data_IF_441648181835
#
_entry.id   IF_441648181835
#
_cell.length_a   1.000
_cell.length_b   1.000
_cell.length_c   1.000
_cell.angle_alpha   90.00
_cell.angle_beta   90.00
_cell.angle_gamma   90.00
#
_symmetry.space_group_name_H-M   'P 1'
#
loop_
_entity.id
_entity.type
_entity.pdbx_description
1 polymer ?
#
# COMPACT_ATOMS: atom_id res chain seq x y z
N UNK A 1 -20.45 7.31 3.77
CA UNK A 1 -18.99 7.73 4.37
C UNK A 1 -18.08 6.28 4.41
N UNK A 2 -19.14 5.54 5.36
CA UNK A 2 -18.69 3.83 6.20
C UNK A 2 -18.65 3.03 4.43
N UNK A 3 -19.89 3.12 3.55
CA UNK A 3 -20.42 2.38 2.82
C UNK A 3 -18.82 2.33 1.70
N UNK A 4 -18.62 3.16 1.30
CA UNK A 4 -17.76 3.27 0.18
C UNK A 4 -15.51 2.77 0.74
N UNK A 5 -15.81 3.22 2.06
CA UNK A 5 -14.42 2.59 2.84
C UNK A 5 -14.83 0.82 2.96
N UNK A 6 -15.90 0.20 3.22
CA UNK A 6 -16.08 -1.13 3.26
C UNK A 6 -16.27 -1.95 1.52
N UNK A 7 -17.08 -0.90 0.96
CA UNK A 7 -16.72 -1.32 -0.55
C UNK A 7 -14.93 -1.54 -1.26
N UNK A 8 -14.45 -0.66 -0.72
CA UNK A 8 -12.60 -0.56 -0.91
C UNK A 8 -12.08 -1.72 -0.60
N UNK A 9 -12.32 -2.06 1.20
CA UNK A 9 -11.94 -2.99 1.62
C UNK A 9 -12.23 -4.02 1.45
N UNK A 10 -13.15 -4.38 0.90
CA UNK A 10 -13.92 -5.75 0.17
C UNK A 10 -13.20 -6.51 -1.06
N UNK A 11 -12.86 -5.12 -2.06
CA UNK A 11 -12.76 -4.96 -3.46
C UNK A 11 -10.93 -5.19 -3.14
N UNK A 12 -10.54 -4.84 -2.18
CA UNK A 12 -9.10 -5.38 -1.78
C UNK A 12 -8.53 -6.38 -1.45
N UNK A 13 -9.59 -6.79 -0.25
CA UNK A 13 -9.74 -8.40 0.06
C UNK A 13 -9.47 -9.52 -1.19
N UNK A 14 -10.87 -9.43 -1.75
CA UNK A 14 -10.50 -9.97 -3.17
C UNK A 14 -9.68 -10.10 -4.29
N UNK A 15 -9.09 -8.63 -4.69
CA UNK A 15 -8.15 -8.44 -5.32
C UNK A 15 -6.65 -9.54 -5.05
N UNK A 16 -6.59 -9.30 -3.46
CA UNK A 16 -5.59 -10.08 -2.83
C UNK A 16 -5.56 -11.92 -2.75
N UNK A 17 -6.97 -11.64 -2.51
CA UNK A 17 -7.11 -13.45 -2.21
C UNK A 17 -7.16 -14.09 -3.49
N UNK A 18 -7.23 -13.48 -5.19
CA UNK A 18 -7.53 -13.38 -6.44
C UNK A 18 -5.73 -14.07 -6.78
N UNK A 19 -4.64 -13.45 -6.23
CA UNK A 19 -3.25 -14.09 -5.91
C UNK A 19 -2.66 -14.85 -5.52
N UNK A 20 -3.66 -15.95 -5.12
CA UNK A 20 -3.32 -16.90 -3.73
C UNK A 20 -1.87 -16.97 -3.25
N UNK A 21 -1.33 -15.73 -3.14
CA UNK A 21 0.05 -15.77 -2.07
C UNK A 21 0.09 -15.80 -0.72
N UNK A 22 -0.95 -15.11 -0.12
CA UNK A 22 -1.03 -14.66 1.07
C UNK A 22 -2.37 -15.04 1.42
N UNK A 23 -2.69 -14.97 2.86
CA UNK A 23 -3.91 -15.46 3.55
C UNK A 23 -4.54 -14.33 4.06
N UNK A 24 -5.75 -14.14 3.53
CA UNK A 24 -7.18 -12.69 4.32
C UNK A 24 -8.36 -13.44 4.61
N UNK A 25 -8.89 -12.94 5.15
CA UNK A 25 -10.50 -13.23 5.11
C UNK A 25 -11.28 -12.70 4.22
N UNK A 26 -12.09 -14.08 3.88
CA UNK A 26 -12.76 -14.13 2.70
C UNK A 26 -13.78 -13.25 2.90
N UNK A 27 -14.27 -12.00 1.95
CA UNK A 27 -15.07 -10.64 1.78
C UNK A 27 -16.38 -11.95 1.51
N UNK A 28 -17.57 -11.30 1.90
CA UNK A 28 -18.97 -11.66 1.65
C UNK A 28 -19.78 -10.85 1.08
N UNK A 29 -20.10 -9.74 1.48
CA UNK A 29 -21.02 -8.47 1.28
C UNK A 29 -20.93 -7.43 2.48
N UNK A 30 -20.95 -6.18 1.48
CA UNK A 30 -21.24 -4.97 2.00
C UNK A 30 -23.13 -5.14 2.03
N UNK A 31 -23.67 -4.27 3.64
CA UNK A 31 -25.23 -4.15 3.43
C UNK A 31 -25.19 -3.09 4.05
N UNK A 32 -26.65 -2.45 4.17
CA UNK A 32 -26.71 -1.54 5.06
C UNK A 32 -28.16 -2.32 5.44
N UNK A 33 -28.33 -1.51 6.87
CA UNK A 33 -28.94 -2.64 8.10
C UNK A 33 -30.04 -1.12 8.43
N UNK A 34 -31.21 -1.50 8.83
CA UNK A 34 -32.03 -0.37 9.06
C UNK A 34 -31.51 0.83 10.20
N UNK A 35 -31.91 1.78 9.75
CA UNK A 35 -31.55 3.02 10.76
C UNK A 35 -30.13 3.55 10.06
N UNK A 36 -29.76 3.29 8.37
CA UNK A 36 -28.85 4.16 8.23
C UNK A 36 -27.06 3.90 8.10
N UNK A 37 -27.33 2.77 8.82
CA UNK A 37 -25.85 2.10 9.25
C UNK A 37 -25.33 1.32 8.26
N UNK A 38 -23.87 0.94 7.60
CA UNK A 38 -23.44 0.00 7.03
C UNK A 38 -22.42 -0.94 7.91
N UNK A 39 -22.73 -2.23 7.06
CA UNK A 39 -22.00 -3.29 7.80
C UNK A 39 -20.84 -4.12 6.75
N UNK A 40 -19.71 -4.54 7.11
CA UNK A 40 -19.25 -5.23 6.41
C UNK A 40 -18.90 -7.09 6.89
N UNK A 41 -19.70 -7.84 6.22
CA UNK A 41 -19.71 -9.06 6.30
C UNK A 41 -18.01 -9.74 5.65
N UNK A 42 -17.91 -10.33 6.71
CA UNK A 42 -16.66 -11.18 5.70
C UNK A 42 -16.37 -12.94 6.55
N UNK A 43 -15.34 -13.62 6.30
CA UNK A 43 -15.02 -14.67 6.78
C UNK A 43 -14.49 -14.21 8.56
N UNK A 44 -14.97 -15.03 9.30
CA UNK A 44 -14.12 -15.14 10.69
C UNK A 44 -12.98 -16.01 10.92
N UNK A 45 -12.10 -15.58 11.08
CA UNK A 45 -10.90 -16.17 11.36
C UNK A 45 -10.47 -16.26 12.87
N UNK A 46 -9.90 -17.72 13.78
CA UNK A 46 -9.50 -17.60 14.98
C UNK A 46 -8.18 -17.45 14.43
N UNK A 47 -7.22 -16.52 15.26
CA UNK A 47 -6.13 -15.31 14.63
C UNK A 47 -5.47 -15.27 16.63
N UNK A 48 -4.11 -15.22 16.19
CA UNK A 48 -3.16 -14.55 17.07
C UNK A 48 -2.14 -14.01 16.67
N UNK A 49 -1.53 -12.89 17.55
CA UNK A 49 -0.77 -12.12 17.48
C UNK A 49 0.90 -12.93 16.38
N UNK A 50 0.79 -12.30 15.30
CA UNK A 50 2.45 -12.65 14.25
C UNK A 50 3.38 -12.43 15.18
N UNK A 51 4.12 -14.54 15.41
CA UNK A 51 5.49 -14.81 16.24
C UNK A 51 5.90 -15.48 15.41
N UNK A 52 5.19 -16.86 15.23
CA UNK A 52 6.26 -18.02 14.68
C UNK A 52 6.22 -18.06 12.86
N UNK A 53 5.62 -17.28 12.65
CA UNK A 53 5.50 -16.78 10.73
C UNK A 53 6.10 -15.44 10.70
N UNK A 54 6.84 -14.91 10.89
CA UNK A 54 7.53 -13.74 10.81
C UNK A 54 7.98 -13.65 9.25
N UNK A 55 8.86 -14.60 9.06
CA UNK A 55 9.52 -14.97 8.09
C UNK A 55 8.68 -15.28 6.60
N UNK A 56 7.78 -15.92 7.08
CA UNK A 56 6.83 -16.89 6.33
C UNK A 56 5.72 -15.62 5.30
N UNK A 57 5.64 -14.27 6.59
CA UNK A 57 5.10 -13.46 6.23
C UNK A 57 5.93 -12.24 4.94
N UNK A 58 7.27 -12.38 5.22
CA UNK A 58 8.11 -11.50 4.53
C UNK A 58 7.88 -12.44 3.23
N UNK A 59 8.00 -13.25 3.05
CA UNK A 59 8.31 -14.23 2.19
C UNK A 59 7.13 -14.35 0.98
N UNK A 60 5.33 -14.68 1.70
CA UNK A 60 4.43 -14.46 1.06
C UNK A 60 3.78 -13.06 0.69
N UNK A 61 4.24 -12.01 0.82
CA UNK A 61 4.50 -10.63 0.90
C UNK A 61 5.23 -10.18 -0.37
N UNK A 62 6.09 -10.75 -0.36
CA UNK A 62 7.11 -10.63 -1.45
C UNK A 62 6.14 -11.14 -2.94
N UNK A 63 5.60 -12.96 -2.33
CA UNK A 63 4.89 -13.11 -3.78
C UNK A 63 3.82 -12.43 -4.32
N UNK A 64 2.97 -11.71 -3.47
CA UNK A 64 2.13 -10.86 -3.74
C UNK A 64 2.64 -9.43 -4.88
N UNK A 65 3.59 -8.55 -4.37
CA UNK A 65 4.50 -7.75 -5.10
C UNK A 65 4.71 -8.26 -6.18
N UNK A 66 5.41 -9.40 -6.48
CA UNK A 66 5.99 -10.25 -7.65
C UNK A 66 4.61 -10.92 -8.75
N UNK A 67 3.35 -10.92 -8.19
CA UNK A 67 2.67 -11.85 -8.69
C UNK A 67 2.41 -11.09 -10.53
N UNK A 68 2.06 -9.55 -10.21
CA UNK A 68 1.77 -8.62 -11.33
C UNK A 68 3.01 -8.99 -12.52
N UNK A 69 3.87 -8.76 -11.97
CA UNK A 69 5.21 -8.94 -12.49
C UNK A 69 5.12 -10.35 -13.15
N UNK A 70 4.80 -11.57 -12.81
CA UNK A 70 5.50 -12.52 -13.45
C UNK A 70 4.18 -12.62 -14.66
N UNK A 71 2.87 -12.18 -14.12
CA UNK A 71 1.66 -12.11 -14.94
C UNK A 71 2.15 -11.80 -16.16
N UNK A 72 3.04 -10.44 -16.16
CA UNK A 72 3.10 -9.35 -17.39
C UNK A 72 4.35 -10.62 -18.62
N UNK A 73 4.90 -11.27 -17.71
CA UNK A 73 6.18 -12.07 -17.89
C UNK A 73 5.80 -13.26 -18.53
N UNK A 74 4.44 -14.12 -18.06
CA UNK A 74 3.62 -14.98 -18.81
C UNK A 74 3.32 -14.47 -20.32
N UNK A 75 2.33 -13.93 -20.41
CA UNK A 75 1.50 -13.18 -21.01
C UNK A 75 2.79 -12.90 -22.44
N UNK A 76 4.11 -11.96 -22.16
CA UNK A 76 4.95 -11.96 -23.28
C UNK A 76 5.83 -13.32 -23.79
N UNK A 77 5.42 -14.74 -22.99
CA UNK A 77 6.14 -16.01 -23.04
C UNK A 77 4.89 -16.23 -23.81
N UNK A 78 3.19 -16.44 -23.86
CA UNK A 78 1.74 -16.91 -24.56
C UNK A 78 1.96 -16.14 -25.79
N UNK A 79 1.99 -14.63 -25.79
CA UNK A 79 1.93 -14.07 -27.17
C UNK A 79 3.11 -14.52 -28.35
N UNK A 80 3.98 -15.31 -27.87
CA UNK A 80 5.07 -15.87 -28.35
C UNK A 80 4.71 -17.35 -29.08
N UNK A 81 3.54 -17.93 -28.55
CA UNK A 81 3.40 -19.21 -28.43
C UNK A 81 1.84 -19.58 -29.20
N UNK A 82 1.13 -20.06 -30.47
CA UNK A 82 -0.11 -19.85 -30.91
C UNK A 82 -0.81 -20.99 -30.08
N UNK A 83 -1.42 -20.48 -28.86
CA UNK A 83 -2.92 -21.30 -28.05
C UNK A 83 -3.43 -20.18 -27.00
N UNK A 84 -4.30 -19.54 -27.25
CA UNK A 84 -5.24 -19.10 -26.08
C UNK A 84 -5.63 -19.81 -25.28
N UNK A 85 -5.43 -19.14 -23.76
CA UNK A 85 -5.73 -19.79 -22.71
C UNK A 85 -5.60 -18.12 -22.18
N UNK A 86 -7.20 -18.15 -21.82
CA UNK A 86 -7.98 -16.98 -20.88
C UNK A 86 -7.12 -17.19 -19.83
N UNK A 87 -6.48 -15.96 -19.09
CA UNK A 87 -5.79 -16.32 -17.62
C UNK A 87 -7.36 -16.00 -16.90
N UNK A 88 -7.02 -16.35 -15.78
CA UNK A 88 -8.60 -15.70 -14.58
C UNK A 88 -8.20 -14.15 -14.03
N UNK A 89 -6.87 -13.99 -14.23
CA UNK A 89 -6.37 -12.55 -13.52
C UNK A 89 -5.77 -12.02 -14.36
N UNK A 90 -5.72 -10.47 -15.11
CA UNK A 90 -5.08 -9.93 -16.18
C UNK A 90 -3.88 -9.19 -15.32
N UNK A 91 -2.72 -9.12 -16.00
CA UNK A 91 -1.72 -8.19 -16.03
C UNK A 91 -2.35 -6.44 -16.15
N UNK A 92 -1.42 -5.80 -14.91
CA UNK A 92 -2.07 -4.16 -14.64
C UNK A 92 -0.99 -3.59 -15.26
N UNK A 93 -0.71 -2.83 -15.96
CA UNK A 93 0.52 -1.85 -16.54
C UNK A 93 0.30 -0.57 -16.07
N UNK A 94 -0.98 0.14 -15.21
CA UNK A 94 -0.92 1.06 -14.73
C UNK A 94 -0.78 1.21 -12.81
N UNK A 95 -0.71 2.13 -12.38
CA UNK A 95 -0.74 2.41 -11.07
C UNK A 95 -2.04 3.23 -10.91
N UNK A 96 -2.42 2.77 -9.49
CA UNK A 96 -4.10 2.68 -8.91
C UNK A 96 -5.07 1.57 -9.23
N UNK A 97 -6.16 1.47 -8.73
CA UNK A 97 -6.65 0.70 -8.51
C UNK A 97 -8.31 1.13 -9.06
N UNK A 98 -9.18 0.12 -9.11
CA UNK A 98 -10.09 0.18 -10.02
C UNK A 98 -11.94 0.77 -9.64
N UNK A 99 -11.54 1.03 -7.83
CA UNK A 99 -12.40 1.38 -6.85
C UNK A 99 -11.50 2.64 -5.92
N UNK A 100 -12.11 3.11 -4.99
CA UNK A 100 -11.84 4.01 -4.32
C UNK A 100 -11.23 2.67 -2.79
N UNK A 101 -10.35 3.35 -2.40
CA UNK A 101 -10.05 2.54 -1.00
C UNK A 101 -9.50 3.58 -0.09
N UNK A 102 -9.50 3.61 1.49
CA UNK A 102 -9.24 4.10 2.48
C UNK A 102 -8.00 3.54 3.09
N UNK A 103 -7.50 4.76 3.25
CA UNK A 103 -6.25 4.58 4.75
C UNK A 103 -6.39 4.78 5.61
N UNK A 104 -7.29 4.30 7.10
CA UNK A 104 -7.96 4.35 7.87
C UNK A 104 -9.69 5.18 7.51
N UNK A 105 -9.84 5.97 7.86
CA UNK A 105 -11.40 6.62 6.81
C UNK A 105 -11.06 7.82 5.89
N UNK A 106 -9.89 8.31 5.73
CA UNK A 106 -9.76 8.98 4.12
C UNK A 106 -9.37 8.21 3.29
N UNK A 107 -10.44 8.67 2.38
CA UNK A 107 -10.30 8.07 0.59
C UNK A 107 -9.56 8.31 0.41
N UNK A 108 -8.50 7.56 -0.94
CA UNK A 108 -7.19 7.61 -1.74
C UNK A 108 -7.81 7.83 -3.07
N UNK A 109 -7.15 8.44 -3.41
CA UNK A 109 -7.61 8.89 -4.73
C UNK A 109 -6.93 7.85 -6.43
N UNK A 110 -7.27 7.02 -6.62
CA UNK A 110 -6.57 5.29 -7.18
C UNK A 110 -7.11 5.51 -8.49
N UNK A 111 -6.86 6.78 -9.66
CA UNK A 111 -7.39 7.26 -10.80
C UNK A 111 -5.99 6.66 -11.40
N UNK A 112 -6.02 5.57 -12.38
CA UNK A 112 -5.56 4.94 -13.18
C UNK A 112 -4.22 6.11 -13.99
N UNK A 113 -2.83 5.46 -14.07
CA UNK A 113 -1.80 6.47 -13.90
C UNK A 113 -0.45 5.46 -14.89
N UNK A 114 -0.25 6.47 -15.93
CA UNK A 114 1.21 5.02 -16.63
C UNK A 114 2.69 5.54 -15.86
N UNK A 115 2.94 6.65 -14.82
CA UNK A 115 4.05 7.23 -14.37
C UNK A 115 3.69 6.71 -12.57
N UNK A 116 4.75 6.45 -12.44
CA UNK A 116 4.62 6.30 -10.81
C UNK A 116 4.55 7.58 -10.08
N UNK A 117 5.71 7.76 -10.26
CA UNK A 117 6.36 9.53 -10.13
C UNK A 117 5.03 10.70 -9.66
N UNK A 118 4.23 10.69 -11.34
CA UNK A 118 3.51 11.07 -10.99
C UNK A 118 2.17 11.20 -10.09
N UNK A 119 1.76 9.97 -10.35
CA UNK A 119 0.80 8.65 -9.22
C UNK A 119 0.56 9.53 -7.83
N UNK A 120 2.14 8.87 -7.01
CA UNK A 120 2.64 9.39 -5.88
C UNK A 120 2.53 10.26 -5.64
N UNK A 121 3.35 11.26 -6.45
CA UNK A 121 2.78 12.71 -5.88
C UNK A 121 1.74 13.71 -5.71
N UNK A 122 1.18 13.16 -6.89
CA UNK A 122 -0.34 14.31 -7.00
C UNK A 122 -2.05 13.21 -6.36
N UNK A 123 -1.61 11.82 -6.11
CA UNK A 123 -2.52 10.91 -5.79
C UNK A 123 -2.56 10.65 -4.72
N UNK A 124 -1.03 10.25 -3.80
CA UNK A 124 -0.81 10.41 -2.58
C UNK A 124 -0.45 11.74 -1.92
N UNK A 125 0.36 12.00 -1.87
CA UNK A 125 1.60 13.39 -1.14
C UNK A 125 0.38 14.71 -0.85
N UNK A 126 0.06 14.92 -2.07
CA UNK A 126 -0.66 16.02 -2.66
C UNK A 126 -1.70 16.44 -1.89
N UNK A 127 -3.50 15.60 -1.92
CA UNK A 127 -4.32 15.13 -1.29
C UNK A 127 -4.19 15.39 0.32
N UNK A 128 -3.12 14.95 0.55
CA UNK A 128 -2.35 15.14 2.60
C UNK A 128 -2.03 16.43 3.10
N UNK A 129 -1.19 16.91 2.07
CA UNK A 129 -0.61 18.10 2.00
C UNK A 129 -2.23 19.29 2.07
N UNK A 130 -3.15 19.33 0.96
CA UNK A 130 -4.47 19.78 0.87
C UNK A 130 -5.24 20.00 1.95
N UNK A 131 -5.75 18.87 2.62
CA UNK A 131 -6.10 18.57 3.84
C UNK A 131 -5.05 19.27 4.90
N UNK A 132 -4.20 19.04 5.23
CA UNK A 132 -2.76 19.79 6.37
C UNK A 132 -3.09 21.49 6.00
N UNK A 133 -3.34 22.39 4.83
CA UNK A 133 -3.41 23.42 3.96
C UNK A 133 -4.61 23.65 4.83
N UNK A 134 -6.10 23.36 4.54
CA UNK A 134 -7.33 23.46 4.53
C UNK A 134 -7.21 23.67 5.96
N UNK A 135 -6.70 22.46 7.11
CA UNK A 135 -7.15 22.53 8.48
C UNK A 135 -6.60 23.09 9.66
N UNK A 136 -5.04 23.50 9.36
CA UNK A 136 -3.99 24.38 9.51
C UNK A 136 -3.30 25.01 9.52
N UNK A 137 -3.29 25.56 7.98
CA UNK A 137 -2.47 26.65 6.97
C UNK A 137 -0.92 26.26 8.04
N UNK A 138 -0.41 25.08 7.49
CA UNK A 138 1.34 24.99 7.82
C UNK A 138 1.67 25.48 6.68
N UNK A 139 2.39 26.68 7.31
CA UNK A 139 3.08 27.86 5.95
C UNK A 139 4.69 26.60 5.82
N UNK A 140 5.16 25.91 7.18
CA UNK A 140 6.75 25.49 7.14
C UNK A 140 5.57 24.23 6.45
N UNK A 141 5.08 23.29 6.54
CA UNK A 141 4.67 22.29 5.46
C UNK A 141 4.87 22.67 4.11
N UNK A 142 3.84 23.65 3.45
CA UNK A 142 3.35 24.87 2.29
C UNK A 142 4.81 24.52 1.87
N UNK A 143 5.64 25.40 2.64
CA UNK A 143 7.22 25.68 1.96
C UNK A 143 7.96 24.53 1.95
N UNK A 144 8.16 23.55 2.85
CA UNK A 144 9.05 22.22 2.43
C UNK A 144 7.71 21.70 1.23
N UNK A 145 7.15 21.28 1.20
CA UNK A 145 6.47 20.92 -0.21
C UNK A 145 6.89 21.28 -1.62
N UNK A 146 6.65 22.37 -1.36
CA UNK A 146 7.15 23.21 -3.06
C UNK A 146 8.49 22.89 -3.38
N UNK A 147 9.03 22.39 -2.15
CA UNK A 147 10.72 22.19 -2.56
C UNK A 147 11.11 21.09 -2.47
N UNK A 148 10.41 19.64 -1.97
CA UNK A 148 10.09 18.74 -2.41
C UNK A 148 9.62 18.10 -3.32
N UNK A 149 8.68 18.48 -4.04
CA UNK A 149 7.80 18.26 -5.36
C UNK A 149 8.86 18.28 -6.24
N UNK A 150 9.90 19.12 -6.69
CA UNK A 150 10.94 19.06 -7.42
C UNK A 150 12.12 18.33 -7.45
N UNK A 151 12.30 17.67 -5.92
CA UNK A 151 13.48 16.81 -5.53
C UNK A 151 13.00 15.17 -6.15
N UNK A 152 11.13 14.90 -5.76
CA UNK A 152 10.52 13.40 -5.93
C UNK A 152 11.70 12.76 -7.09
N UNK A 153 11.48 13.62 -8.28
CA UNK A 153 11.52 12.52 -9.70
C UNK A 153 13.11 12.18 -9.40
N UNK A 154 13.90 13.22 -8.58
CA UNK A 154 15.47 12.33 -8.92
C UNK A 154 15.48 11.52 -7.24
N UNK A 155 14.78 11.29 -6.65
CA UNK A 155 14.70 9.72 -5.89
C UNK A 155 14.03 8.48 -6.93
N UNK A 156 13.92 8.33 -8.37
CA UNK A 156 13.20 7.64 -8.81
C UNK A 156 14.13 7.25 -9.68
N UNK A 157 15.02 8.03 -10.34
CA UNK A 157 15.93 7.84 -11.21
C UNK A 157 16.72 6.42 -11.47
N UNK A 158 16.98 5.85 -12.72
CA UNK A 158 17.19 4.36 -12.23
C UNK A 158 16.77 3.78 -11.98
N UNK A 159 15.39 3.47 -11.58
CA UNK A 159 14.36 2.53 -11.14
C UNK A 159 13.50 2.07 -11.89
N UNK A 160 13.63 1.07 -12.55
CA UNK A 160 12.40 0.77 -13.06
C UNK A 160 11.32 0.17 -11.64
N UNK A 161 10.12 1.07 -12.45
CA UNK A 161 8.86 0.65 -11.09
C UNK A 161 7.91 -0.32 -11.70
N UNK A 162 7.56 -1.64 -11.80
CA UNK A 162 6.57 -2.43 -11.74
C UNK A 162 5.66 -2.42 -10.80
N UNK A 163 4.04 -1.92 -11.40
CA UNK A 163 3.07 -1.76 -10.84
C UNK A 163 2.87 -2.95 -9.86
N UNK A 164 2.47 -3.68 -8.78
CA UNK A 164 2.48 -4.50 -8.00
C UNK A 164 1.45 -3.95 -6.86
N UNK A 165 0.68 -5.15 -6.56
CA UNK A 165 -0.44 -5.10 -5.66
C UNK A 165 -0.03 -4.84 -4.42
N UNK A 166 -0.06 -4.21 -3.73
CA UNK A 166 -0.02 -4.04 -2.26
C UNK A 166 -1.10 -3.85 -1.13
N UNK A 167 -0.97 -4.16 -0.35
CA UNK A 167 -2.19 -4.03 1.06
C UNK A 167 -2.56 -2.45 1.06
N UNK A 168 -1.45 -1.67 1.27
CA UNK A 168 -1.50 -0.63 1.17
C UNK A 168 -1.78 -0.18 2.97
N UNK A 169 -1.89 -0.62 4.10
CA UNK A 169 -1.56 -0.33 5.24
C UNK A 169 -1.24 -1.72 6.06
N UNK A 170 -0.26 -1.87 5.65
CA UNK A 170 0.24 -2.70 6.28
C UNK A 170 1.59 -2.50 7.25
N UNK A 171 0.40 -2.42 8.72
CA UNK A 171 1.24 -2.47 9.89
C UNK A 171 0.82 -3.41 11.06
N UNK A 172 1.94 -3.31 12.27
CA UNK A 172 1.75 -4.41 13.28
C UNK A 172 0.03 -4.63 13.68
N UNK A 173 -0.69 -3.85 13.46
CA UNK A 173 -2.13 -3.73 14.01
C UNK A 173 -3.26 -4.88 12.66
N UNK A 174 -2.65 -4.82 11.39
CA UNK A 174 -3.20 -5.15 10.59
C UNK A 174 -2.51 -6.77 10.37
N UNK A 175 -1.95 -7.49 10.96
CA UNK A 175 -1.37 -8.53 10.61
C UNK A 175 -1.63 -9.88 11.81
N UNK A 176 -1.71 -10.82 11.37
CA UNK A 176 -2.02 -12.21 12.56
C UNK A 176 -1.36 -13.28 11.92
N UNK A 177 -1.81 -14.27 13.05
CA UNK A 177 -1.17 -15.70 12.18
C UNK A 177 -2.42 -16.67 12.57
N UNK A 178 -2.44 -17.82 12.05
CA UNK A 178 -2.77 -18.94 12.34
C UNK A 178 -2.12 -20.15 12.38
N UNK A 179 -2.33 -21.01 12.68
CA UNK A 179 -1.66 -22.18 12.93
C UNK A 179 -1.01 -22.68 11.10
N UNK A 180 -1.52 -22.39 10.25
CA UNK A 180 -1.54 -22.08 8.89
C UNK A 180 -0.27 -21.10 8.01
N UNK A 181 -0.38 -20.57 8.56
CA UNK A 181 0.52 -19.32 8.53
C UNK A 181 0.14 -17.76 8.56
N UNK A 182 0.33 -16.79 8.24
CA UNK A 182 0.61 -15.40 8.50
C UNK A 182 -1.09 -14.70 7.68
N UNK A 183 -1.67 -14.06 8.04
CA UNK A 183 -2.92 -13.84 8.02
C UNK A 183 -2.73 -12.09 7.74
N UNK A 184 -3.00 -11.69 6.47
CA UNK A 184 -3.42 -9.87 6.33
C UNK A 184 -4.55 -9.27 6.48
N UNK A 185 -5.23 -8.26 6.85
CA UNK A 185 -6.82 -7.99 6.97
C UNK A 185 -6.27 -6.19 6.94
N UNK A 186 -7.74 -5.40 6.67
CA UNK A 186 -7.56 -4.13 6.75
C UNK A 186 -7.24 -3.22 5.26
N UNK A 187 -6.91 -4.13 4.27
CA UNK A 187 -6.26 -3.52 3.20
C UNK A 187 -6.89 -1.80 2.55
N UNK A 188 -5.85 -1.13 2.16
CA UNK A 188 -5.75 -0.03 1.46
C UNK A 188 -5.36 -0.09 0.35
N UNK A 189 -5.76 -1.20 -0.38
CA UNK A 189 -5.33 -1.85 -1.82
C UNK A 189 -4.99 -0.80 -2.85
N UNK A 190 -3.84 -0.56 -4.03
CA UNK A 190 -3.57 -0.48 -4.69
C UNK A 190 -2.51 -0.99 -5.56
N UNK A 191 -2.25 -0.72 -6.98
CA UNK A 191 -0.90 -1.33 -7.50
C UNK A 191 -0.26 -0.37 -7.53
N UNK A 192 0.75 -0.25 -7.01
CA UNK A 192 1.77 1.02 -7.09
C UNK A 192 3.70 0.55 -6.64
N UNK A 193 4.64 1.16 -6.47
CA UNK A 193 5.95 0.66 -6.35
C UNK A 193 5.87 -0.72 -4.93
N UNK A 194 6.50 -1.15 -4.59
CA UNK A 194 6.20 -2.46 -3.54
C UNK A 194 7.04 -2.06 -2.41
N UNK A 195 7.95 -1.08 -2.68
CA UNK A 195 8.85 -0.25 -1.69
C UNK A 195 7.88 0.36 -0.59
N UNK A 196 6.77 0.89 -1.28
CA UNK A 196 5.35 1.86 -0.31
C UNK A 196 5.48 0.87 0.72
N UNK A 197 5.05 -0.22 0.55
CA UNK A 197 4.41 -1.35 1.81
C UNK A 197 5.59 -1.13 2.85
N UNK A 198 7.01 -1.40 2.71
CA UNK A 198 7.50 -1.35 3.38
C UNK A 198 7.74 -0.21 4.50
N UNK A 199 7.38 0.76 4.20
CA UNK A 199 7.56 2.13 4.98
C UNK A 199 6.70 2.08 6.53
N UNK A 200 4.94 1.34 6.32
CA UNK A 200 4.09 1.08 6.60
C UNK A 200 4.44 0.24 8.20
N UNK A 201 5.03 -0.65 7.32
CA UNK A 201 5.63 -1.84 8.02
C UNK A 201 6.54 -1.89 8.94
N UNK A 202 7.53 -0.64 8.67
CA UNK A 202 8.49 -0.07 9.25
C UNK A 202 8.07 0.75 10.71
N UNK A 203 6.92 1.16 10.35
CA UNK A 203 6.56 1.85 11.65
C UNK A 203 5.95 1.52 13.01
N UNK A 204 5.42 1.92 13.97
CA UNK A 204 5.11 1.53 14.78
C UNK A 204 5.51 0.67 15.53
N UNK A 205 6.68 0.18 15.84
CA UNK A 205 7.18 -1.42 16.33
C UNK A 205 7.93 -1.91 15.33
N UNK A 206 7.67 -1.67 14.17
CA UNK A 206 8.00 -2.44 12.81
C UNK A 206 8.09 -4.21 13.13
N UNK A 207 8.57 -4.41 11.81
CA UNK A 207 8.40 -6.24 11.88
C UNK A 207 9.40 -6.72 12.09
N UNK A 208 9.83 -8.06 12.64
CA UNK A 208 10.96 -8.25 12.77
C UNK A 208 11.85 -8.58 11.82
N UNK A 209 13.28 -8.93 12.17
CA UNK A 209 14.36 -8.52 10.92
C UNK A 209 14.16 -9.88 10.03
N UNK A 210 13.69 -11.34 10.61
CA UNK A 210 12.92 -12.23 9.78
C UNK A 210 12.26 -11.88 8.84
N UNK A 211 11.55 -11.25 8.73
CA UNK A 211 10.33 -10.64 7.71
C UNK A 211 11.27 -10.07 6.74
N UNK A 212 12.41 -9.37 7.10
CA UNK A 212 12.75 -8.57 6.17
C UNK A 212 13.92 -9.27 5.16
N UNK A 213 14.42 -9.86 6.30
CA UNK A 213 15.49 -10.73 5.44
C UNK A 213 14.34 -11.61 4.44
N UNK A 214 13.33 -12.32 4.56
CA UNK A 214 12.66 -13.26 3.82
C UNK A 214 11.82 -12.65 2.87
N UNK A 215 11.41 -11.03 2.75
CA UNK A 215 11.30 -10.52 1.72
C UNK A 215 12.48 -9.83 0.38
N UNK A 216 13.37 -9.46 1.51
CA UNK A 216 14.46 -9.10 0.36
C UNK A 216 15.49 -10.03 -0.41
N UNK A 217 15.00 -11.62 0.31
CA UNK A 217 15.53 -12.23 -0.35
C UNK A 217 15.10 -12.83 -1.79
N UNK A 218 14.01 -12.07 -1.82
CA UNK A 218 12.92 -12.18 -3.36
C UNK A 218 12.89 -11.05 -4.48
N UNK A 219 12.81 -9.70 -3.56
CA UNK A 219 13.16 -8.27 -3.70
C UNK A 219 14.37 -7.98 -3.08
N UNK A 220 15.45 -8.07 -3.57
CA UNK A 220 16.10 -6.97 -3.26
C UNK A 220 16.23 -5.82 -3.14
N UNK A 221 16.98 -4.86 -2.16
CA UNK A 221 16.73 -3.42 -2.01
C UNK A 221 17.62 -2.40 -3.62
N UNK A 222 16.69 -1.93 -4.20
CA UNK A 222 17.24 -1.44 -5.12
C UNK A 222 18.06 0.05 -4.48
N UNK A 223 19.14 0.48 -5.68
CA UNK A 223 19.72 1.71 -5.27
C UNK A 223 18.94 3.02 -4.83
N UNK A 224 19.16 3.81 -3.79
CA UNK A 224 18.61 4.85 -3.21
C UNK A 224 16.46 4.61 -2.12
N UNK A 225 16.92 2.94 -2.10
CA UNK A 225 16.18 2.55 -1.26
C UNK A 225 15.54 3.38 -0.25
N UNK A 226 16.68 3.45 1.18
CA UNK A 226 16.63 4.33 1.76
C UNK A 226 16.02 5.46 2.22
N UNK A 227 16.56 6.05 1.45
CA UNK A 227 15.56 7.70 0.83
C UNK A 227 14.11 7.45 0.00
N UNK A 228 13.90 6.83 -0.66
CA UNK A 228 12.76 6.18 -0.70
C UNK A 228 11.48 6.03 0.26
N UNK A 229 12.06 5.18 0.63
CA UNK A 229 11.19 4.50 2.28
C UNK A 229 11.12 5.83 3.19
N UNK A 230 11.62 6.98 3.32
CA UNK A 230 11.85 7.84 3.97
C UNK A 230 10.29 8.68 3.47
N UNK A 231 10.54 9.12 1.82
CA UNK A 231 9.16 9.39 0.67
C UNK A 231 7.91 8.46 1.56
N UNK A 232 7.97 8.19 1.38
CA UNK A 232 6.90 6.62 1.72
C UNK A 232 6.13 7.09 3.41
N UNK A 233 7.50 6.59 4.10
CA UNK A 233 6.71 7.36 5.57
C UNK A 233 6.13 8.64 5.94
N UNK A 234 6.66 9.23 5.39
CA UNK A 234 6.07 11.24 5.07
C UNK A 234 4.85 10.78 4.59
N UNK A 235 4.09 10.06 3.58
CA UNK A 235 2.76 9.41 3.12
C UNK A 235 2.26 9.35 4.52
N UNK A 236 2.23 8.39 5.18
CA UNK A 236 1.27 7.81 6.52
C UNK A 236 2.12 8.53 7.58
N UNK A 237 2.83 9.24 7.84
CA UNK A 237 2.82 10.50 8.84
C UNK A 237 1.84 11.56 8.53
N UNK A 238 1.29 11.89 7.29
CA UNK A 238 0.82 12.70 7.18
C UNK A 238 -0.28 12.49 7.15
N UNK A 239 -0.48 11.01 6.69
CA UNK A 239 -2.01 10.85 7.32
C UNK A 239 -2.27 10.60 8.48
N UNK A 240 -1.59 10.50 9.21
CA UNK A 240 -2.24 10.31 10.78
C UNK A 240 -1.59 11.90 11.13
N UNK A 241 -1.38 12.89 10.70
CA UNK A 241 -1.52 13.72 11.14
C UNK A 241 -2.86 14.17 10.68
N UNK A 242 -3.28 14.20 9.76
CA UNK A 242 -4.85 14.81 8.97
C UNK A 242 -5.98 13.64 10.18
N UNK A 243 -5.41 12.43 10.73
CA UNK A 243 -6.31 11.27 11.19
C UNK A 243 -6.50 11.55 12.74
N UNK A 244 -5.27 12.41 12.96
CA UNK A 244 -5.18 11.91 14.68
C UNK A 244 -4.50 13.51 15.14
N UNK A 245 -4.30 14.39 14.48
CA UNK A 245 -3.71 15.91 14.78
C UNK A 245 -2.63 15.96 15.01
N UNK A 246 -2.15 17.25 15.64
CA UNK A 246 -1.00 17.56 15.64
C UNK A 246 0.43 16.65 16.19
N UNK A 247 0.50 15.86 16.79
CA UNK A 247 1.33 14.88 17.01
C UNK A 247 2.16 14.29 16.07
N UNK A 248 1.39 14.44 14.97
CA UNK A 248 2.44 14.05 13.67
C UNK A 248 3.34 14.72 13.16
N UNK A 249 3.09 16.07 13.22
CA UNK A 249 3.20 17.39 12.71
C UNK A 249 4.78 17.23 12.62
N UNK A 250 5.42 17.42 13.83
CA UNK A 250 7.11 16.99 13.94
C UNK A 250 7.63 16.20 13.01
N UNK A 251 7.13 14.56 12.93
CA UNK A 251 7.83 13.52 12.14
C UNK A 251 7.63 13.68 10.78
N UNK A 252 6.52 14.44 10.49
CA UNK A 252 6.19 14.62 8.94
C UNK A 252 7.30 15.62 8.35
N UNK A 253 7.70 16.86 9.03
CA UNK A 253 8.24 18.17 8.80
C UNK A 253 9.39 17.71 9.31
N UNK A 254 10.18 16.68 9.51
CA UNK A 254 11.83 16.32 10.24
C UNK A 254 12.16 15.65 8.63
N UNK A 255 11.04 14.97 7.89
CA UNK A 255 11.22 13.59 6.64
C UNK A 255 11.34 14.74 5.67
N UNK A 256 10.51 15.94 5.65
CA UNK A 256 10.55 16.98 4.81
C UNK A 256 11.61 17.42 4.85
N UNK A 257 12.35 18.20 5.80
CA UNK A 257 13.55 19.08 5.87
C UNK A 257 14.90 17.84 5.29
N UNK A 258 14.78 16.49 5.69
CA UNK A 258 15.82 15.39 5.14
C UNK A 258 15.76 15.85 3.92
N UNK A 259 14.50 15.03 3.11
CA UNK A 259 14.51 14.80 2.07
C UNK A 259 14.35 16.56 1.35
N UNK A 260 14.36 17.32 1.50
CA UNK A 260 14.74 18.90 0.50
C UNK A 260 16.57 19.00 0.64
N UNK A 261 17.05 18.44 1.46
CA UNK A 261 18.57 18.08 1.40
C UNK A 261 19.46 17.94 0.07
#
# INVERSE_FOLDING_TARGET
QARRMFEGEMASLEAILKTQTIKVPKPIKVVDLPGGTTAFVMEHLEMRGLNRHSALLGTQLADLHLHNQQLGEKLKKEQSTVGQGQMEVEFVDQFGFHTVTCCGYLPQVNDWQSDWVTFFAKQRIQPQMDMIEKNSGDREARELWAQLQLKIPSLFCDVEIIPALLHGDLWGGNVAEDDSGPIIFDPASFYGHSEYELAIAGMFGGFSSSFYSAYHSKIPKAAGFERRLKLYQLFHYMNHWNHFGTGYRGSSLNIMRNLVK
#
